data_IF_930023866467
#
_entry.id   IF_930023866467
#
_cell.length_a   1.000
_cell.length_b   1.000
_cell.length_c   1.000
_cell.angle_alpha   90.00
_cell.angle_beta   90.00
_cell.angle_gamma   90.00
#
_symmetry.space_group_name_H-M   'P 1'
#
loop_
_entity.id
_entity.type
_entity.pdbx_description
1 polymer ?
#
# COMPACT_ATOMS: atom_id res chain seq x y z
N UNK A 1 -4.68 -16.62 25.93
CA UNK A 1 -4.97 -15.41 25.93
C UNK A 1 -5.92 -14.69 25.16
N UNK A 2 -7.29 -13.70 25.96
CA UNK A 2 -8.42 -13.86 25.58
C UNK A 2 -8.37 -12.24 25.04
N UNK A 3 -8.67 -12.00 24.03
CA UNK A 3 -8.98 -10.86 23.07
C UNK A 3 -10.05 -10.40 23.61
N UNK A 4 -10.22 -9.42 24.18
CA UNK A 4 -11.14 -8.42 24.61
C UNK A 4 -11.55 -7.72 23.17
N UNK A 5 -12.52 -8.18 22.64
CA UNK A 5 -13.02 -6.92 21.31
C UNK A 5 -13.50 -5.66 21.79
N UNK A 6 -12.65 -4.50 21.71
CA UNK A 6 -13.11 -3.21 22.43
C UNK A 6 -14.08 -2.30 21.22
N UNK A 7 -15.35 -2.13 21.73
CA UNK A 7 -16.32 -1.47 19.99
C UNK A 7 -16.01 0.10 20.50
N UNK A 8 -15.67 0.88 20.08
CA UNK A 8 -15.70 2.83 20.17
C UNK A 8 -16.72 3.46 19.72
N UNK A 9 -17.24 3.74 20.24
CA UNK A 9 -18.06 4.78 19.49
C UNK A 9 -17.97 6.02 18.69
N UNK A 10 -18.08 6.34 17.51
CA UNK A 10 -18.09 7.56 16.97
C UNK A 10 -19.13 8.10 16.17
N UNK A 11 -19.51 9.32 16.43
CA UNK A 11 -19.97 10.42 16.12
C UNK A 11 -19.30 10.56 14.61
N UNK A 12 -20.50 10.73 13.33
CA UNK A 12 -19.94 11.06 11.80
C UNK A 12 -21.00 11.42 10.95
N UNK A 13 -20.45 13.10 10.50
CA UNK A 13 -21.75 13.71 9.67
C UNK A 13 -21.27 12.95 8.57
N UNK A 14 -22.95 12.57 7.73
CA UNK A 14 -22.80 12.18 6.42
C UNK A 14 -24.14 12.92 5.52
N UNK A 15 -23.68 12.79 4.70
CA UNK A 15 -24.59 13.16 3.80
C UNK A 15 -25.81 12.17 3.82
N UNK A 16 -27.11 13.01 3.02
CA UNK A 16 -28.56 12.05 3.28
C UNK A 16 -28.34 11.76 2.42
N UNK A 17 -27.93 11.81 1.03
CA UNK A 17 -28.01 10.28 -0.12
C UNK A 17 -26.56 9.42 0.26
N UNK A 18 -25.75 9.58 1.38
CA UNK A 18 -25.26 8.40 1.46
C UNK A 18 -25.79 7.46 2.57
N UNK A 19 -26.64 8.52 3.06
CA UNK A 19 -27.42 7.74 4.48
C UNK A 19 -28.46 7.10 3.67
N UNK A 20 -29.14 7.35 2.49
CA UNK A 20 -29.89 6.76 1.82
C UNK A 20 -29.65 5.05 1.51
N UNK A 21 -28.48 5.34 0.76
CA UNK A 21 -27.62 4.56 0.44
C UNK A 21 -27.22 3.32 1.18
N UNK A 22 -26.66 3.74 2.51
CA UNK A 22 -26.56 2.82 3.85
C UNK A 22 -27.67 2.35 4.24
N UNK A 23 -28.85 2.88 3.79
CA UNK A 23 -30.04 1.96 4.74
C UNK A 23 -30.24 1.17 3.79
N UNK A 24 -29.91 1.31 2.45
CA UNK A 24 -30.49 0.27 1.24
C UNK A 24 -30.01 -1.35 1.11
N UNK A 25 -28.30 -0.72 1.70
CA UNK A 25 -27.50 -1.62 1.35
C UNK A 25 -27.69 -2.77 2.22
N UNK A 26 -27.85 -2.36 4.04
CA UNK A 26 -28.32 -2.71 5.02
C UNK A 26 -29.54 -3.56 4.93
N UNK A 27 -30.11 -3.17 4.33
CA UNK A 27 -31.69 -4.28 4.00
C UNK A 27 -31.23 -5.04 3.06
N UNK A 28 -30.82 -5.04 1.83
CA UNK A 28 -30.59 -5.84 0.91
C UNK A 28 -29.27 -7.07 1.60
N UNK A 29 -28.47 -6.70 2.55
CA UNK A 29 -27.41 -7.67 3.02
C UNK A 29 -28.20 -8.27 4.20
N UNK A 30 -29.22 -8.22 4.42
CA UNK A 30 -29.87 -8.33 6.05
C UNK A 30 -28.85 -8.34 7.11
N UNK A 31 -28.17 -6.80 7.26
CA UNK A 31 -27.14 -6.36 8.43
C UNK A 31 -27.42 -5.10 8.71
N UNK A 32 -26.95 -4.85 10.36
CA UNK A 32 -27.01 -3.77 10.76
C UNK A 32 -26.23 -2.82 10.11
N UNK A 33 -26.61 -1.18 10.23
CA UNK A 33 -25.49 -0.71 9.61
C UNK A 33 -24.61 0.22 10.04
N UNK A 34 -24.49 -0.30 11.02
CA UNK A 34 -22.97 -0.36 11.62
C UNK A 34 -22.26 -1.31 11.32
N UNK A 35 -22.33 -2.46 10.64
CA UNK A 35 -21.27 -3.97 10.26
C UNK A 35 -21.63 -3.34 8.89
N UNK A 36 -22.21 -2.55 8.37
CA UNK A 36 -21.89 -2.07 6.43
C UNK A 36 -21.07 -0.47 6.76
N UNK A 37 -21.04 0.44 7.82
CA UNK A 37 -20.29 1.24 7.94
C UNK A 37 -18.91 1.07 8.23
N UNK A 38 -18.95 -0.35 9.20
CA UNK A 38 -17.66 -0.90 9.69
C UNK A 38 -16.70 -1.30 8.60
N UNK A 39 -17.20 -2.53 7.61
CA UNK A 39 -16.69 -3.05 6.08
C UNK A 39 -16.22 -1.81 5.32
N UNK A 40 -17.12 -1.13 5.16
CA UNK A 40 -16.58 0.22 4.50
C UNK A 40 -15.92 1.31 4.77
N UNK A 41 -15.12 1.32 6.10
CA UNK A 41 -14.10 2.15 6.43
C UNK A 41 -13.02 1.01 6.60
N UNK A 42 -13.07 0.02 7.02
CA UNK A 42 -12.00 -1.07 6.61
C UNK A 42 -11.99 -1.75 5.25
N UNK A 43 -12.83 -1.34 4.69
CA UNK A 43 -12.19 -1.50 3.15
C UNK A 43 -11.56 -0.06 2.68
N UNK A 44 -11.94 1.02 3.03
CA UNK A 44 -11.41 2.57 3.01
C UNK A 44 -9.59 2.53 2.67
N UNK A 45 -10.07 2.51 4.07
CA UNK A 45 -8.58 2.20 4.95
C UNK A 45 -7.30 1.07 4.31
N UNK A 46 -7.71 -0.05 4.38
CA UNK A 46 -6.99 -0.11 3.58
C UNK A 46 -6.26 0.03 2.16
N UNK A 47 -7.26 1.00 0.94
CA UNK A 47 -7.08 1.61 -0.17
C UNK A 47 -5.86 2.98 0.37
N UNK A 48 -6.07 3.67 1.23
CA UNK A 48 -6.07 4.94 1.71
C UNK A 48 -4.51 4.51 2.12
N UNK A 49 -4.42 3.41 2.85
CA UNK A 49 -3.32 3.24 4.00
C UNK A 49 -1.93 3.01 3.19
N UNK A 50 -0.94 3.67 3.04
CA UNK A 50 0.35 3.51 2.47
C UNK A 50 0.78 2.15 2.43
N UNK A 51 0.40 1.72 1.20
CA UNK A 51 1.74 -0.34 1.22
C UNK A 51 2.76 -0.52 1.92
N UNK A 52 3.44 0.93 2.31
CA UNK A 52 4.71 0.59 2.89
C UNK A 52 5.23 1.51 3.94
N UNK A 53 5.42 1.33 5.08
CA UNK A 53 6.20 2.31 5.61
C UNK A 53 7.69 1.93 4.65
N UNK A 54 7.94 3.76 4.94
CA UNK A 54 9.57 3.72 4.17
C UNK A 54 10.32 2.70 4.26
N UNK A 55 10.47 2.20 5.93
CA UNK A 55 11.43 1.21 6.18
C UNK A 55 11.09 0.08 4.99
N UNK A 56 9.58 -0.35 5.14
CA UNK A 56 9.66 -1.66 4.51
C UNK A 56 9.84 -1.63 2.71
N UNK A 57 9.91 -0.47 2.55
CA UNK A 57 10.41 -0.20 1.16
C UNK A 57 11.80 -0.69 1.07
N UNK A 58 12.84 0.08 1.94
CA UNK A 58 13.98 -0.01 2.20
C UNK A 58 14.26 -1.20 2.27
N UNK A 59 13.67 -2.22 2.91
CA UNK A 59 13.87 -3.71 3.17
C UNK A 59 13.51 -4.13 1.66
N UNK A 60 12.68 -4.10 1.25
CA UNK A 60 12.35 -4.41 -0.21
C UNK A 60 13.29 -4.14 -1.12
N UNK A 61 13.98 -2.88 -1.37
CA UNK A 61 15.05 -2.50 -2.06
C UNK A 61 16.59 -3.52 -1.89
N UNK A 62 16.50 -3.27 -0.46
CA UNK A 62 17.61 -4.40 -0.57
C UNK A 62 17.73 -5.32 -0.40
N UNK A 63 16.78 -6.15 -0.62
CA UNK A 63 15.93 -7.58 -0.80
C UNK A 63 16.49 -7.70 -2.78
N UNK A 64 16.01 -6.95 -2.70
CA UNK A 64 16.28 -6.72 -4.13
C UNK A 64 17.87 -6.62 -4.89
N UNK A 65 18.25 -5.66 -4.12
CA UNK A 65 19.78 -5.64 -4.49
C UNK A 65 21.02 -6.97 -4.54
N UNK A 66 20.41 -7.28 -2.71
CA UNK A 66 21.31 -8.74 -2.90
C UNK A 66 20.95 -10.13 -3.76
N UNK A 67 19.49 -10.32 -4.47
CA UNK A 67 19.47 -10.73 -5.87
C UNK A 67 20.09 -10.70 -7.03
N UNK A 68 20.61 -9.05 -7.32
CA UNK A 68 21.28 -8.49 -8.37
C UNK A 68 23.08 -9.81 -8.41
N UNK A 69 23.36 -10.34 -9.05
CA UNK A 69 24.36 -11.03 -8.96
C UNK A 69 25.21 -9.90 -9.17
N UNK A 70 26.09 -9.35 -8.15
CA UNK A 70 27.22 -8.41 -8.24
C UNK A 70 28.53 -9.15 -8.17
N UNK A 71 28.82 -10.46 -8.58
CA UNK A 71 30.26 -11.07 -8.87
C UNK A 71 29.76 -11.18 -10.25
N UNK A 72 31.07 -10.91 -10.73
CA UNK A 72 31.89 -11.11 -12.00
C UNK A 72 31.82 -10.75 -13.29
N UNK A 73 30.45 -9.44 -13.48
CA UNK A 73 30.23 -8.92 -14.58
C UNK A 73 30.05 -7.43 -14.51
N UNK A 74 30.22 -6.59 -13.80
CA UNK A 74 30.16 -5.13 -13.21
C UNK A 74 31.55 -4.96 -13.74
N UNK A 75 31.62 -3.93 -15.26
CA UNK A 75 32.57 -3.12 -15.34
C UNK A 75 32.94 -1.82 -14.31
N UNK A 76 34.11 -2.11 -14.11
CA UNK A 76 34.74 -0.99 -12.86
C UNK A 76 34.61 0.49 -13.05
N UNK A 77 34.10 0.53 -14.24
CA UNK A 77 33.72 2.05 -14.77
C UNK A 77 32.07 2.44 -15.32
N UNK A 78 31.39 1.12 -14.05
CA UNK A 78 30.22 1.46 -14.58
C UNK A 78 29.39 2.90 -13.88
N UNK A 79 30.30 3.45 -12.77
CA UNK A 79 29.74 4.74 -12.58
C UNK A 79 29.65 5.96 -13.68
N UNK A 80 31.21 5.75 -14.13
CA UNK A 80 31.64 6.72 -14.71
C UNK A 80 31.18 6.48 -16.09
N UNK A 81 30.75 5.58 -16.57
CA UNK A 81 29.90 4.93 -17.98
C UNK A 81 28.48 4.65 -17.95
N UNK A 82 27.71 4.58 -16.70
CA UNK A 82 26.31 5.08 -16.39
C UNK A 82 25.54 4.60 -17.82
N UNK A 83 26.00 5.92 -18.56
CA UNK A 83 24.88 6.43 -19.64
C UNK A 83 24.83 5.46 -20.84
N UNK A 84 26.37 5.15 -21.17
CA UNK A 84 26.90 3.80 -21.64
C UNK A 84 25.67 2.53 -21.35
N UNK A 85 26.05 2.44 -20.41
CA UNK A 85 25.54 0.92 -20.10
C UNK A 85 23.87 1.09 -19.96
N UNK A 86 23.72 2.02 -19.53
CA UNK A 86 21.98 2.06 -19.25
C UNK A 86 21.32 2.37 -20.59
N UNK A 87 21.44 3.38 -21.48
CA UNK A 87 21.32 3.94 -22.71
C UNK A 87 21.86 3.98 -23.94
N UNK A 88 22.58 3.09 -24.11
CA UNK A 88 23.67 2.64 -24.96
C UNK A 88 24.56 4.63 -25.53
N UNK A 89 24.51 4.98 -24.87
CA UNK A 89 25.92 6.19 -25.20
C UNK A 89 26.97 6.25 -25.13
N UNK A 90 27.83 7.47 -25.72
CA UNK A 90 29.39 7.34 -25.80
C UNK A 90 30.15 6.58 -24.35
N UNK A 91 30.85 6.06 -24.74
CA UNK A 91 31.59 5.34 -23.69
C UNK A 91 32.93 6.40 -23.38
N UNK A 92 32.72 7.28 -22.04
CA UNK A 92 33.78 7.87 -21.51
C UNK A 92 34.84 7.64 -21.12
N UNK A 93 36.29 7.93 -21.77
CA UNK A 93 37.90 7.54 -21.43
C UNK A 93 38.04 7.90 -19.90
#
# INVERSE_FOLDING_TARGET
MMYIIVMLRINIYIPEDLNKMLDFTAKYHKKAKAEIVRKAIQAGLRVIQPKSNSAQALLNLAKMAEKIPTKGNIPDDFIKNLDYYTWGGKKRE
#
